data_IF_458114125624
#
_entry.id   IF_458114125624
#
_cell.length_a   1.000
_cell.length_b   1.000
_cell.length_c   1.000
_cell.angle_alpha   90.00
_cell.angle_beta   90.00
_cell.angle_gamma   90.00
#
_symmetry.space_group_name_H-M   'P 1'
#
loop_
_entity.id
_entity.type
_entity.pdbx_description
1 polymer ?
#
# COMPACT_ATOMS: atom_id res chain seq x y z
N UNK A 1 11.00 -1.42 -18.15
CA UNK A 1 10.29 -2.30 -18.19
C UNK A 1 9.30 -2.69 -19.28
N UNK A 2 8.03 -2.48 -18.98
CA UNK A 2 7.05 -3.09 -19.07
C UNK A 2 6.37 -1.99 -20.30
N UNK A 3 6.82 -0.30 -19.95
CA UNK A 3 6.72 0.68 -21.02
C UNK A 3 7.11 -0.18 -22.44
N UNK A 4 8.73 -0.11 -22.66
CA UNK A 4 9.42 -0.92 -23.35
C UNK A 4 8.53 -2.22 -24.17
N UNK A 5 8.37 -2.90 -23.48
CA UNK A 5 7.34 -3.84 -23.82
C UNK A 5 5.72 -3.15 -24.77
N UNK A 6 5.53 -2.26 -24.00
CA UNK A 6 4.05 -1.31 -25.02
C UNK A 6 4.49 -0.68 -26.40
N UNK A 7 6.38 -0.21 -26.22
CA UNK A 7 6.63 0.75 -27.12
C UNK A 7 7.15 -0.67 -28.22
N UNK A 8 7.56 -1.44 -27.81
CA UNK A 8 7.75 -2.46 -28.66
C UNK A 8 6.73 -3.23 -29.97
N UNK A 9 5.78 -3.51 -29.11
CA UNK A 9 4.30 -4.17 -28.80
C UNK A 9 3.99 -3.56 -29.85
N UNK A 10 3.32 -1.92 -29.83
CA UNK A 10 3.17 -1.09 -30.56
C UNK A 10 3.60 -0.92 -31.90
N UNK A 11 5.06 -0.55 -32.17
CA UNK A 11 5.54 -0.12 -33.08
C UNK A 11 5.63 -2.11 -34.08
N UNK A 12 5.62 -3.11 -33.42
CA UNK A 12 5.56 -4.06 -34.35
C UNK A 12 4.48 -4.23 -34.98
N UNK A 13 2.75 -3.85 -33.89
CA UNK A 13 1.92 -4.08 -34.29
C UNK A 13 1.39 -3.53 -35.43
N UNK A 14 1.48 -2.15 -35.47
CA UNK A 14 1.81 -0.87 -36.68
C UNK A 14 2.21 -1.71 -37.34
N UNK A 15 3.52 -2.01 -37.58
CA UNK A 15 4.28 -2.67 -38.90
C UNK A 15 3.59 -3.95 -39.19
N UNK A 16 3.27 -4.68 -39.11
CA UNK A 16 2.18 -6.35 -38.88
C UNK A 16 0.69 -5.69 -39.81
N UNK A 17 0.51 -4.50 -39.40
CA UNK A 17 -1.27 -4.35 -39.91
C UNK A 17 -1.27 -3.57 -41.00
N UNK A 18 -0.09 -2.58 -40.99
CA UNK A 18 -0.05 -1.71 -42.05
C UNK A 18 1.14 -1.50 -43.34
N UNK A 19 2.38 -2.60 -42.56
CA UNK A 19 3.54 -3.00 -43.61
C UNK A 19 3.79 -4.27 -44.09
N UNK A 20 2.80 -5.28 -43.56
CA UNK A 20 3.42 -6.37 -44.14
C UNK A 20 1.98 -6.95 -44.78
N UNK A 21 2.81 -8.01 -46.19
CA UNK A 21 2.02 -8.02 -47.05
C UNK A 21 1.00 -9.19 -46.21
N UNK A 22 -0.43 -9.61 -46.86
CA UNK A 22 -1.49 -10.96 -46.45
C UNK A 22 -0.63 -11.82 -46.57
N UNK A 23 -0.45 -12.93 -45.40
CA UNK A 23 0.32 -14.21 -45.02
C UNK A 23 -0.15 -14.47 -44.01
N UNK A 24 0.45 -15.98 -43.47
CA UNK A 24 -0.12 -16.48 -42.01
C UNK A 24 0.97 -16.27 -41.21
N UNK A 25 2.20 -15.68 -41.91
CA UNK A 25 3.20 -14.82 -40.83
C UNK A 25 2.59 -13.67 -40.32
N UNK A 26 2.04 -12.79 -41.29
CA UNK A 26 1.57 -11.29 -41.19
C UNK A 26 0.36 -11.78 -39.20
N UNK A 27 -0.54 -12.68 -39.85
CA UNK A 27 -1.77 -12.63 -39.07
C UNK A 27 -1.16 -12.95 -37.32
N UNK A 28 0.02 -14.33 -37.39
CA UNK A 28 0.95 -14.47 -36.09
C UNK A 28 1.08 -12.96 -35.90
N UNK A 29 2.04 -12.57 -36.20
CA UNK A 29 2.88 -11.07 -35.86
C UNK A 29 1.85 -9.89 -35.13
N UNK A 30 0.63 -9.83 -35.46
CA UNK A 30 -0.47 -9.37 -35.28
C UNK A 30 -0.96 -9.73 -34.11
N UNK A 31 -1.25 -10.92 -33.75
CA UNK A 31 -1.97 -11.80 -32.38
C UNK A 31 -0.58 -11.60 -31.50
N UNK A 32 0.72 -11.80 -31.83
CA UNK A 32 1.57 -11.92 -30.63
C UNK A 32 1.71 -10.14 -30.52
N UNK A 33 2.00 -9.34 -31.32
CA UNK A 33 2.23 -7.67 -30.94
C UNK A 33 1.00 -7.30 -30.07
N UNK A 34 -0.60 -7.83 -30.85
CA UNK A 34 -1.26 -7.59 -30.21
C UNK A 34 -1.30 -7.53 -28.44
N UNK A 35 -0.79 -9.09 -28.23
CA UNK A 35 -0.89 -9.39 -26.73
C UNK A 35 0.46 -8.68 -25.85
N UNK A 36 1.24 -8.39 -26.92
CA UNK A 36 2.37 -7.80 -26.35
C UNK A 36 2.23 -6.50 -25.69
N UNK A 37 0.92 -5.60 -26.28
CA UNK A 37 0.40 -4.44 -25.58
C UNK A 37 -0.70 -4.60 -24.92
N UNK A 38 -1.33 -5.69 -24.85
CA UNK A 38 -2.61 -6.34 -24.12
C UNK A 38 -2.63 -6.35 -23.07
N UNK A 39 -1.56 -7.01 -22.61
CA UNK A 39 -0.86 -8.17 -21.23
C UNK A 39 -0.37 -7.24 -20.28
N UNK A 40 0.67 -6.33 -20.77
CA UNK A 40 1.60 -5.11 -19.90
C UNK A 40 -0.17 -4.21 -19.48
N UNK A 41 -0.60 -3.72 -20.27
CA UNK A 41 -1.97 -3.19 -19.68
C UNK A 41 -3.02 -3.63 -18.70
N UNK A 42 -3.53 -4.90 -19.00
CA UNK A 42 -3.88 -5.83 -18.01
C UNK A 42 -2.91 -6.43 -16.65
N UNK A 43 -1.89 -6.15 -16.84
CA UNK A 43 -1.23 -6.77 -15.62
C UNK A 43 -0.94 -5.26 -14.72
N UNK A 44 -0.85 -4.01 -15.33
CA UNK A 44 -0.92 -2.88 -14.81
C UNK A 44 -2.34 -2.26 -14.31
N UNK A 45 -3.28 -2.49 -14.70
CA UNK A 45 -4.31 -3.05 -14.05
C UNK A 45 -4.94 -3.53 -12.89
N UNK A 46 -4.26 -4.88 -12.93
CA UNK A 46 -4.82 -5.49 -12.08
C UNK A 46 -3.52 -5.33 -10.69
N UNK A 47 -2.17 -5.07 -11.00
CA UNK A 47 -1.47 -4.44 -9.92
C UNK A 47 -1.96 -2.79 -9.52
N UNK A 48 -2.58 -2.34 -10.17
CA UNK A 48 -3.11 -1.23 -9.51
C UNK A 48 -4.12 -1.47 -8.33
N UNK A 49 -4.89 -2.49 -8.86
CA UNK A 49 -6.09 -3.00 -7.94
C UNK A 49 -5.61 -3.82 -6.62
N UNK A 50 -4.75 -4.92 -6.79
CA UNK A 50 -4.40 -5.84 -5.95
C UNK A 50 -2.92 -5.92 -6.17
N UNK A 51 -1.89 -5.26 -5.81
CA UNK A 51 -0.46 -4.98 -6.28
C UNK A 51 -0.07 -5.97 -6.79
N UNK A 52 -0.74 -6.99 -7.84
CA UNK A 52 0.26 -8.32 -8.46
C UNK A 52 1.87 -8.48 -8.30
N UNK A 53 2.00 -9.82 -8.23
CA UNK A 53 3.45 -9.44 -8.49
C UNK A 53 4.55 -8.43 -7.31
N UNK A 54 3.89 -8.59 -5.78
CA UNK A 54 4.53 -7.45 -4.62
C UNK A 54 4.00 -8.47 -3.87
N UNK A 55 4.91 -8.76 -2.88
CA UNK A 55 4.93 -9.53 -1.67
C UNK A 55 4.66 -7.72 -0.30
N UNK A 56 4.10 -8.09 0.19
CA UNK A 56 3.85 -6.75 1.45
C UNK A 56 5.01 -7.10 3.11
N UNK A 57 6.09 -6.39 2.81
CA UNK A 57 6.78 -6.60 4.10
C UNK A 57 6.07 -5.31 4.73
N UNK A 58 5.97 -5.82 6.29
CA UNK A 58 5.77 -4.96 7.35
C UNK A 58 7.33 -4.45 8.16
N UNK A 59 7.08 -3.47 8.48
CA UNK A 59 8.23 -3.05 9.95
C UNK A 59 7.15 -2.05 10.42
N UNK A 60 7.10 -3.02 12.16
CA UNK A 60 6.79 -2.73 13.34
C UNK A 60 7.45 -1.35 13.90
N UNK A 61 7.60 -0.44 14.21
CA UNK A 61 8.22 0.42 14.82
C UNK A 61 7.21 0.81 16.57
N UNK A 62 8.00 0.70 17.54
CA UNK A 62 7.40 0.70 18.78
C UNK A 62 7.51 2.25 19.26
N UNK A 63 6.66 2.78 19.49
CA UNK A 63 6.18 4.12 20.20
C UNK A 63 5.98 4.10 21.61
N UNK A 64 6.78 4.53 22.98
CA UNK A 64 6.41 4.40 23.79
C UNK A 64 5.39 5.72 24.36
N UNK A 65 3.89 5.12 24.82
CA UNK A 65 2.78 6.37 24.97
C UNK A 65 3.12 7.16 26.41
N UNK A 66 3.21 8.10 26.31
CA UNK A 66 3.20 9.65 27.29
C UNK A 66 1.89 9.84 27.36
N UNK A 67 1.79 10.20 29.08
CA UNK A 67 0.48 10.62 29.00
C UNK A 67 0.10 11.81 28.64
N UNK A 68 -1.27 12.13 28.81
CA UNK A 68 -1.82 13.23 27.68
C UNK A 68 -2.82 14.14 28.82
N UNK A 69 -2.31 15.48 28.90
CA UNK A 69 -3.39 16.41 29.82
C UNK A 69 -3.13 15.64 31.32
N UNK A 70 -1.94 15.39 31.99
CA UNK A 70 -1.31 15.15 32.81
C UNK A 70 -2.05 13.72 33.56
N UNK A 71 -2.88 13.26 32.59
CA UNK A 71 -3.72 11.68 32.86
C UNK A 71 -2.88 10.91 31.93
N UNK A 72 -3.05 9.40 32.14
CA UNK A 72 -2.54 8.21 31.83
C UNK A 72 -3.84 7.80 30.59
N UNK A 73 -4.37 8.48 29.33
CA UNK A 73 -5.03 8.69 28.61
C UNK A 73 -4.31 8.54 27.24
N UNK A 74 -5.57 8.29 26.46
CA UNK A 74 -5.50 8.68 24.43
C UNK A 74 -7.63 8.89 24.82
N UNK A 75 -7.32 9.73 23.56
CA UNK A 75 -8.18 10.38 23.44
C UNK A 75 -8.73 9.49 22.23
N UNK A 76 -10.18 9.22 22.08
CA UNK A 76 -11.04 8.86 20.57
C UNK A 76 -12.25 9.59 20.41
N UNK A 77 -12.08 9.47 18.71
CA UNK A 77 -13.21 10.44 18.46
C UNK A 77 -14.14 9.45 17.19
N UNK A 78 -15.31 9.57 17.13
CA UNK A 78 -16.05 9.06 15.70
C UNK A 78 -15.64 9.25 14.69
N UNK A 79 -15.40 8.46 13.67
CA UNK A 79 -15.36 8.67 12.17
C UNK A 79 -16.33 8.34 11.54
N UNK A 80 -17.06 9.06 10.84
CA UNK A 80 -17.93 9.21 9.62
C UNK A 80 -19.63 9.12 10.60
N UNK A 81 -20.49 8.68 9.24
CA UNK A 81 -22.01 8.96 9.83
C UNK A 81 -22.66 7.67 10.80
N UNK A 82 -21.57 6.64 10.60
CA UNK A 82 -22.12 5.16 10.76
C UNK A 82 -21.17 4.94 12.81
N UNK A 83 -20.67 5.85 12.80
CA UNK A 83 -19.69 6.36 13.83
C UNK A 83 -18.95 4.64 14.53
N UNK A 84 -18.58 4.10 13.17
CA UNK A 84 -17.80 2.35 13.69
C UNK A 84 -16.61 2.40 13.71
N UNK A 85 -16.13 3.62 13.30
CA UNK A 85 -14.47 3.85 13.49
C UNK A 85 -14.12 5.15 14.17
N UNK A 86 -12.85 5.15 15.00
CA UNK A 86 -12.29 5.78 15.81
C UNK A 86 -11.07 6.60 15.15
N UNK A 87 -10.43 8.10 15.41
CA UNK A 87 -9.60 8.68 15.20
C UNK A 87 -8.93 8.62 16.77
N UNK A 88 -7.58 8.18 17.03
CA UNK A 88 -7.26 7.70 18.43
C UNK A 88 -5.64 9.31 18.25
N UNK A 89 -6.19 10.37 19.15
CA UNK A 89 -5.39 11.41 19.75
C UNK A 89 -4.51 10.63 20.62
N UNK A 90 -2.98 10.71 20.93
CA UNK A 90 -2.24 9.99 21.70
C UNK A 90 -0.71 10.92 21.58
N UNK A 91 -0.22 10.98 22.61
CA UNK A 91 1.57 11.57 23.01
C UNK A 91 1.85 10.47 23.09
N UNK A 92 3.33 10.93 22.44
CA UNK A 92 5.02 9.56 22.40
C UNK A 92 5.92 10.77 22.95
N UNK A 93 6.71 9.81 24.23
CA UNK A 93 7.46 9.74 24.39
C UNK A 93 8.77 10.53 24.20
N UNK A 94 8.64 10.28 23.19
CA UNK A 94 10.02 10.84 22.56
C UNK A 94 10.27 12.11 21.89
N UNK A 95 9.42 12.49 21.20
CA UNK A 95 8.97 13.83 20.93
C UNK A 95 8.46 14.68 21.52
N UNK A 96 7.09 14.38 22.31
CA UNK A 96 6.01 15.38 23.33
C UNK A 96 5.44 15.66 22.88
N UNK A 97 5.47 15.04 21.63
CA UNK A 97 4.05 16.09 20.73
C UNK A 97 2.74 14.98 20.36
N UNK A 98 1.56 15.86 20.15
CA UNK A 98 0.46 15.04 19.94
C UNK A 98 -0.01 14.39 18.70
N UNK A 99 0.35 13.23 18.58
CA UNK A 99 0.10 12.86 17.62
C UNK A 99 -1.47 12.08 16.80
N UNK A 100 -1.97 12.04 15.79
CA UNK A 100 -3.32 11.54 15.94
C UNK A 100 -3.15 10.82 14.53
N UNK A 101 -4.05 9.40 14.58
CA UNK A 101 -4.40 8.34 13.95
C UNK A 101 -5.76 8.20 13.36
N UNK A 102 -5.93 8.43 12.21
CA UNK A 102 -7.19 8.02 11.77
C UNK A 102 -7.03 7.19 10.60
N UNK A 103 -8.55 6.34 11.05
CA UNK A 103 -8.86 5.40 9.30
C UNK A 103 -9.03 6.23 8.61
N UNK A 104 -8.84 5.07 7.34
CA UNK A 104 -8.92 5.34 6.04
C UNK A 104 -8.84 4.18 5.48
N UNK A 105 -8.98 4.47 3.73
CA UNK A 105 -8.87 2.84 2.65
C UNK A 105 -7.15 2.11 3.45
N UNK A 106 -6.22 3.04 3.78
CA UNK A 106 -4.60 2.30 3.81
C UNK A 106 -4.00 2.69 5.58
N UNK A 107 -5.25 3.47 6.17
CA UNK A 107 -5.01 3.17 7.40
C UNK A 107 -5.83 2.73 8.31
N UNK A 108 -5.77 1.46 9.18
CA UNK A 108 -6.68 0.86 10.14
C UNK A 108 -5.87 1.30 11.77
N UNK A 109 -6.93 1.36 12.83
CA UNK A 109 -6.91 1.76 14.44
C UNK A 109 -7.11 0.26 14.83
N UNK A 110 -6.14 0.12 15.71
CA UNK A 110 -7.12 -1.01 16.86
C UNK A 110 -6.25 -0.76 18.14
N UNK A 111 -7.11 -1.01 19.15
CA UNK A 111 -7.01 -1.13 20.37
C UNK A 111 -6.69 -2.99 20.75
N UNK A 112 -5.62 -3.09 22.06
CA UNK A 112 -5.50 -4.10 22.77
C UNK A 112 -4.79 -3.67 23.88
N UNK A 113 -5.20 -4.29 24.73
CA UNK A 113 -4.69 -4.42 26.03
C UNK A 113 -3.64 -5.17 26.86
N UNK A 114 -2.99 -5.00 27.52
CA UNK A 114 -2.02 -5.20 27.32
C UNK A 114 -0.55 -4.61 28.85
N UNK A 115 0.51 -4.73 29.04
CA UNK A 115 1.60 -4.34 30.30
C UNK A 115 1.75 -3.05 30.00
N UNK A 116 2.63 -2.68 28.87
CA UNK A 116 3.16 -2.17 28.32
C UNK A 116 2.53 -0.67 27.28
N UNK A 117 2.22 0.97 27.94
CA UNK A 117 1.69 1.42 27.10
C UNK A 117 2.67 1.69 25.49
N UNK A 118 2.21 1.41 24.79
CA UNK A 118 2.89 1.87 23.45
C UNK A 118 1.73 2.12 22.07
N UNK A 119 1.98 2.67 21.65
CA UNK A 119 1.37 2.46 19.71
C UNK A 119 2.51 1.71 19.13
N UNK A 120 2.33 0.42 18.62
CA UNK A 120 2.60 0.03 17.18
C UNK A 120 2.43 0.38 16.15
N UNK A 121 3.53 0.85 15.24
CA UNK A 121 3.71 1.56 14.01
C UNK A 121 3.75 0.61 13.04
N UNK A 122 3.05 -0.24 12.31
CA UNK A 122 3.20 -1.26 11.02
C UNK A 122 3.13 -0.30 9.82
N UNK A 123 3.95 -0.70 9.35
CA UNK A 123 3.81 0.22 7.91
C UNK A 123 4.27 -1.03 6.99
N UNK A 124 3.23 -0.89 6.25
CA UNK A 124 2.96 -2.35 4.86
C UNK A 124 3.54 -1.37 3.69
N UNK A 125 5.12 -2.08 3.31
CA UNK A 125 5.97 -1.83 2.35
C UNK A 125 5.77 -3.43 1.09
N UNK A 126 5.24 -2.65 -0.12
CA UNK A 126 5.73 -3.56 -1.46
C UNK A 126 6.85 -3.61 -1.44
N UNK A 127 7.12 -5.53 -1.95
CA UNK A 127 8.33 -5.47 -2.28
C UNK A 127 8.35 -6.70 -3.67
N UNK A 128 9.17 -6.58 -4.10
CA UNK A 128 9.10 -7.52 -5.70
C UNK A 128 9.68 -8.90 -5.41
N UNK A 129 8.28 -9.87 -5.25
CA UNK A 129 8.06 -11.15 -5.23
C UNK A 129 9.03 -11.80 -6.22
N UNK A 130 9.53 -11.76 -6.75
CA UNK A 130 10.87 -12.24 -7.90
C UNK A 130 11.35 -11.14 -8.49
N UNK A 131 12.48 -12.14 -9.44
CA UNK A 131 13.30 -11.03 -10.77
C UNK A 131 12.02 -10.82 -11.61
N UNK A 132 11.75 -11.37 -12.21
CA UNK A 132 10.63 -11.05 -13.25
C UNK A 132 9.55 -9.90 -13.07
N UNK A 133 9.17 -9.84 -11.72
CA UNK A 133 8.65 -8.62 -11.03
C UNK A 133 9.35 -7.39 -11.35
N UNK A 134 10.33 -7.62 -10.52
CA UNK A 134 11.50 -6.85 -10.52
C UNK A 134 11.69 -5.97 -11.88
N UNK A 135 11.99 -7.03 -12.47
CA UNK A 135 12.51 -6.23 -14.32
C UNK A 135 11.33 -5.37 -14.50
N UNK A 136 9.94 -6.12 -14.42
CA UNK A 136 8.57 -5.66 -15.35
C UNK A 136 8.33 -4.24 -14.52
N UNK A 137 8.46 -4.27 -13.74
CA UNK A 137 8.46 -2.70 -12.91
C UNK A 137 9.47 -1.98 -12.40
N UNK A 138 11.01 -2.52 -13.09
CA UNK A 138 12.60 -1.68 -13.07
C UNK A 138 11.51 -0.07 -13.15
N UNK A 139 11.86 0.81 -12.30
CA UNK A 139 12.10 2.07 -12.51
C UNK A 139 10.60 3.12 -12.30
N UNK A 140 9.43 1.83 -11.68
CA UNK A 140 8.58 2.20 -11.31
C UNK A 140 8.17 3.31 -9.92
N UNK A 141 8.91 3.06 -9.03
CA UNK A 141 8.81 3.54 -8.16
C UNK A 141 8.06 2.84 -7.13
N UNK A 142 7.58 1.37 -7.01
CA UNK A 142 6.85 0.44 -6.39
C UNK A 142 7.24 0.02 -5.64
N UNK A 143 8.81 -0.21 -5.38
CA UNK A 143 9.79 -1.07 -4.68
C UNK A 143 9.92 -0.27 -3.55
N UNK A 144 9.26 -0.76 -2.25
CA UNK A 144 9.42 -0.12 -0.58
C UNK A 144 8.28 1.09 -0.73
N UNK A 145 7.64 1.49 -1.57
CA UNK A 145 6.44 2.29 -1.65
C UNK A 145 5.51 1.82 -0.48
N UNK A 146 4.89 2.90 0.76
CA UNK A 146 4.15 2.25 1.74
C UNK A 146 3.09 2.20 1.11
N UNK A 147 2.04 0.94 1.65
CA UNK A 147 0.77 0.60 0.83
C UNK A 147 -0.30 1.03 1.95
N UNK A 148 -0.09 0.94 3.15
CA UNK A 148 -0.71 1.29 4.13
C UNK A 148 -0.01 1.43 5.56
N UNK A 149 -0.93 1.49 6.54
CA UNK A 149 -0.33 1.47 7.98
C UNK A 149 -1.47 1.38 8.84
N UNK A 150 -1.30 -0.15 9.98
CA UNK A 150 -1.29 -0.29 11.41
C UNK A 150 -1.59 0.40 12.29
N UNK A 151 -1.72 1.06 13.42
CA UNK A 151 -1.97 1.60 14.57
C UNK A 151 -2.50 0.65 15.67
N UNK A 152 -1.45 -0.32 16.31
CA UNK A 152 -2.02 -1.12 17.47
C UNK A 152 -1.66 -0.45 18.61
N UNK A 153 -2.69 0.58 19.41
CA UNK A 153 -2.56 0.40 20.64
C UNK A 153 -2.63 -0.02 21.94
N UNK A 154 -1.41 -0.75 22.14
CA UNK A 154 -1.70 -1.42 23.76
C UNK A 154 -1.42 -0.67 24.76
N UNK A 155 -2.43 -0.86 25.33
CA UNK A 155 -2.74 0.00 26.69
C UNK A 155 -3.16 -0.85 27.86
N UNK A 156 -2.33 -0.52 29.25
CA UNK A 156 -2.66 -1.41 30.58
C UNK A 156 -4.23 -1.13 31.07
N UNK A 157 -4.21 -1.74 32.03
CA UNK A 157 -5.48 -1.48 32.84
C UNK A 157 -5.63 -0.19 33.36
N UNK A 158 -4.56 0.89 33.74
CA UNK A 158 -4.55 2.08 34.28
C UNK A 158 -4.71 3.10 33.57
N UNK A 159 -4.71 2.63 32.03
CA UNK A 159 -4.76 4.03 31.32
C UNK A 159 -6.61 4.02 30.85
N UNK A 160 -6.82 4.99 30.60
CA UNK A 160 -8.48 5.62 29.76
C UNK A 160 -8.17 6.12 28.46
N UNK A 161 -9.54 5.50 28.03
CA UNK A 161 -9.60 5.70 26.54
C UNK A 161 -10.69 6.88 26.99
N UNK A 162 -10.72 8.36 26.31
CA UNK A 162 -11.88 8.89 26.75
C UNK A 162 -11.91 9.74 25.13
N UNK A 163 -13.61 10.22 25.39
CA UNK A 163 -14.16 9.94 24.22
C UNK A 163 -13.70 11.53 23.76
N UNK A 164 -14.12 12.34 23.22
CA UNK A 164 -14.06 13.70 22.15
C UNK A 164 -15.23 13.87 21.59
#
# INVERSE_FOLDING_TARGET
>A
MIILLLIVGALAFFWAVVLMQPSRRRQLTIWVSAGLVLAPILLLSVNDLYHVGFNIDETTELQPLAPMDDQLQISRRPIGTAKKHFSYRYLIISDATVHTATPSTTVSTRIEHGTIPQVAVTTQKLTYSNALTAILFAGSGEQGKAIGKIYTFTLPANWQIVDQ
#
